data_IF_360573636918
#
_entry.id   IF_360573636918
#
_cell.length_a   1.000
_cell.length_b   1.000
_cell.length_c   1.000
_cell.angle_alpha   90.00
_cell.angle_beta   90.00
_cell.angle_gamma   90.00
#
_symmetry.space_group_name_H-M   'P 1'
#
loop_
_entity.id
_entity.type
_entity.pdbx_description
1 polymer ?
#
# COMPACT_ATOMS: atom_id res chain seq x y z
N UNK A 1 5.90 -14.27 -15.42
CA UNK A 1 7.64 -13.93 -15.34
C UNK A 1 8.04 -13.45 -16.88
N UNK A 2 7.72 -14.23 -18.06
CA UNK A 2 7.54 -14.40 -19.17
C UNK A 2 6.89 -13.52 -19.90
N UNK A 3 5.26 -13.09 -19.38
CA UNK A 3 4.26 -11.92 -19.85
C UNK A 3 3.94 -12.70 -20.68
N UNK A 4 3.53 -14.63 -20.69
CA UNK A 4 2.40 -14.82 -21.63
C UNK A 4 1.02 -14.55 -20.41
N UNK A 5 0.72 -14.36 -19.46
CA UNK A 5 -0.37 -14.30 -18.75
C UNK A 5 -0.05 -12.75 -18.02
N UNK A 6 -1.12 -11.80 -17.84
CA UNK A 6 -1.39 -10.45 -17.54
C UNK A 6 -2.16 -10.37 -16.75
N UNK A 7 -2.43 -10.32 -15.47
CA UNK A 7 -3.38 -9.48 -14.69
C UNK A 7 -3.40 -8.10 -14.22
N UNK A 8 -4.36 -7.44 -14.81
CA UNK A 8 -4.59 -5.87 -13.97
C UNK A 8 -5.61 -5.19 -14.08
N UNK A 9 -6.02 -4.63 -13.08
CA UNK A 9 -6.67 -3.60 -12.60
C UNK A 9 -7.39 -2.37 -13.68
N UNK A 10 -8.69 -2.25 -13.88
CA UNK A 10 -9.37 -1.59 -14.88
C UNK A 10 -10.09 -0.54 -13.97
N UNK A 11 -10.88 0.27 -13.70
CA UNK A 11 -12.29 0.77 -13.80
C UNK A 11 -13.01 -0.40 -12.16
N UNK A 12 -11.85 -0.53 -11.63
CA UNK A 12 -12.04 -1.35 -10.70
C UNK A 12 -13.05 -3.00 -10.83
N UNK A 13 -12.50 -3.39 -11.58
CA UNK A 13 -12.34 -4.75 -12.17
C UNK A 13 -11.33 -5.35 -12.55
N UNK A 14 -11.21 -6.86 -11.59
CA UNK A 14 -10.01 -7.45 -12.40
C UNK A 14 -9.94 -8.14 -13.92
N UNK A 15 -9.26 -8.17 -14.39
CA UNK A 15 -8.81 -8.57 -15.96
C UNK A 15 -7.57 -9.27 -15.94
N UNK A 16 -7.62 -10.20 -16.92
CA UNK A 16 -6.41 -11.19 -17.78
C UNK A 16 -6.52 -10.98 -18.94
N UNK A 17 -5.10 -11.45 -18.87
CA UNK A 17 -5.09 -11.18 -20.64
C UNK A 17 -3.59 -12.34 -20.49
N UNK A 18 -4.38 -13.44 -21.95
CA UNK A 18 -3.43 -14.27 -21.93
C UNK A 18 -2.86 -13.98 -23.78
N UNK A 19 -1.44 -13.70 -23.58
CA UNK A 19 -0.83 -13.70 -24.99
C UNK A 19 -1.17 -14.98 -26.11
N UNK A 20 -0.87 -16.17 -25.40
CA UNK A 20 -0.43 -16.97 -26.51
C UNK A 20 -2.03 -17.42 -27.24
N UNK A 21 -3.41 -17.05 -26.44
CA UNK A 21 -4.21 -17.07 -27.19
C UNK A 21 -5.41 -16.17 -27.63
N UNK A 22 -4.49 -15.13 -27.29
CA UNK A 22 -5.02 -13.58 -27.68
C UNK A 22 -6.61 -13.37 -27.07
N UNK A 23 -6.92 -13.39 -25.82
CA UNK A 23 -8.09 -13.66 -24.83
C UNK A 23 -7.30 -13.18 -23.82
N UNK A 24 -8.85 -11.95 -23.41
CA UNK A 24 -9.06 -10.74 -22.23
C UNK A 24 -10.21 -11.89 -21.48
N UNK A 25 -9.78 -11.95 -20.44
CA UNK A 25 -11.03 -12.67 -19.60
C UNK A 25 -11.44 -11.51 -18.32
N UNK A 26 -12.92 -11.18 -18.17
CA UNK A 26 -13.05 -10.67 -16.61
C UNK A 26 -13.02 -11.42 -15.80
N UNK A 27 -12.11 -11.15 -14.77
CA UNK A 27 -11.98 -11.80 -13.11
C UNK A 27 -13.02 -12.01 -12.71
N UNK A 28 -13.13 -10.59 -12.14
CA UNK A 28 -13.80 -9.95 -10.93
C UNK A 28 -14.16 -8.48 -10.83
N UNK A 29 -15.39 -8.09 -10.75
CA UNK A 29 -15.42 -7.11 -10.72
C UNK A 29 -17.24 -6.89 -10.00
N UNK A 30 -17.84 -5.71 -9.42
CA UNK A 30 -19.09 -5.74 -8.81
C UNK A 30 -19.96 -5.07 -9.56
N UNK A 31 -19.51 -4.66 -11.00
CA UNK A 31 -20.12 -3.64 -12.14
C UNK A 31 -21.03 -4.96 -13.04
N UNK A 32 -22.34 -4.86 -12.91
CA UNK A 32 -23.40 -6.04 -14.15
C UNK A 32 -23.62 -5.08 -14.73
N UNK A 33 -23.35 -5.57 -16.42
CA UNK A 33 -23.99 -4.10 -17.23
C UNK A 33 -25.22 -4.81 -17.53
N UNK A 34 -25.92 -5.67 -16.98
CA UNK A 34 -26.80 -5.53 -17.00
C UNK A 34 -27.74 -4.81 -16.26
N UNK A 35 -27.38 -5.04 -15.00
CA UNK A 35 -28.32 -4.32 -13.74
C UNK A 35 -27.80 -2.85 -13.58
N UNK A 36 -29.12 -1.98 -13.42
CA UNK A 36 -28.81 -0.41 -13.43
C UNK A 36 -29.31 -0.25 -11.92
N UNK A 37 -28.31 -1.05 -11.19
CA UNK A 37 -29.03 -1.19 -9.88
C UNK A 37 -28.08 0.18 -9.24
N UNK A 38 -28.12 1.58 -8.73
CA UNK A 38 -27.53 2.41 -8.27
C UNK A 38 -26.33 2.19 -7.67
N UNK A 39 -26.39 1.28 -6.49
CA UNK A 39 -25.02 0.35 -5.67
C UNK A 39 -24.13 0.03 -6.72
N UNK A 40 -23.88 -0.24 -8.40
CA UNK A 40 -23.19 -0.78 -9.15
C UNK A 40 -22.40 0.88 -9.40
N UNK A 41 -23.05 1.89 -9.22
CA UNK A 41 -22.40 3.40 -9.90
C UNK A 41 -21.52 3.25 -8.67
N UNK A 42 -21.33 3.47 -7.51
CA UNK A 42 -20.14 4.05 -6.94
C UNK A 42 -19.21 2.90 -5.85
N UNK A 43 -17.68 2.83 -6.93
CA UNK A 43 -17.01 1.65 -6.48
C UNK A 43 -16.54 1.96 -5.07
N UNK A 44 -17.13 1.82 -3.96
CA UNK A 44 -16.54 2.05 -2.79
C UNK A 44 -15.29 0.51 -2.44
N UNK A 45 -14.66 0.45 -3.40
CA UNK A 45 -13.83 -0.72 -3.26
C UNK A 45 -12.22 -0.78 -4.07
N UNK A 46 -11.50 -0.75 -3.85
CA UNK A 46 -10.32 -1.52 -4.24
C UNK A 46 -9.46 -3.05 -4.52
N UNK A 47 -8.73 -3.43 -5.76
CA UNK A 47 -8.61 -4.59 -5.97
C UNK A 47 -6.82 -4.64 -5.74
N UNK A 48 -6.47 -5.17 -5.21
CA UNK A 48 -5.03 -5.64 -5.17
C UNK A 48 -5.02 -6.94 -5.69
N UNK A 49 -3.93 -7.05 -6.77
CA UNK A 49 -3.34 -8.14 -7.25
C UNK A 49 -2.00 -9.02 -6.02
N UNK A 50 -1.88 -9.88 -5.26
CA UNK A 50 -1.38 -10.05 -4.48
C UNK A 50 0.22 -11.20 -5.10
N UNK A 51 -0.72 -12.03 -6.05
CA UNK A 51 0.26 -13.17 -6.40
C UNK A 51 -0.33 -13.36 -7.81
N UNK A 52 0.40 -13.75 -8.85
CA UNK A 52 -0.05 -14.43 -10.19
C UNK A 52 0.98 -15.39 -9.97
N UNK A 53 0.59 -17.13 -10.41
CA UNK A 53 1.28 -18.02 -10.69
C UNK A 53 1.91 -17.99 -12.14
N UNK A 54 2.66 -19.12 -12.29
CA UNK A 54 2.83 -20.05 -14.04
C UNK A 54 2.04 -20.12 -14.49
N UNK A 55 0.73 -20.42 -14.21
CA UNK A 55 -0.35 -20.89 -14.60
C UNK A 55 -1.04 -19.49 -14.95
N UNK A 56 -1.11 -18.41 -14.39
CA UNK A 56 -2.09 -17.69 -14.43
C UNK A 56 -3.04 -17.76 -13.71
N UNK A 57 -3.14 -17.97 -12.50
CA UNK A 57 -4.11 -18.38 -11.27
C UNK A 57 -3.55 -16.86 -10.84
N UNK A 58 -4.52 -16.56 -10.19
CA UNK A 58 -4.44 -14.93 -9.68
C UNK A 58 -4.93 -14.89 -8.15
N UNK A 59 -4.61 -14.51 -7.03
CA UNK A 59 -5.01 -14.31 -5.88
C UNK A 59 -4.66 -13.00 -5.87
N UNK A 60 -6.00 -12.19 -5.16
CA UNK A 60 -6.33 -10.86 -4.96
C UNK A 60 -6.84 -10.78 -4.17
N UNK A 61 -7.01 -9.56 -3.90
CA UNK A 61 -7.42 -8.79 -2.56
C UNK A 61 -8.43 -7.61 -2.85
N UNK A 62 -9.32 -8.00 -2.17
CA UNK A 62 -10.59 -6.67 -2.79
C UNK A 62 -10.97 -5.89 -1.29
N UNK A 63 -10.84 -4.36 -0.98
CA UNK A 63 -10.86 -4.17 0.21
C UNK A 63 -11.79 -2.87 0.09
N UNK A 64 -12.87 -3.33 1.02
CA UNK A 64 -13.73 -1.73 0.67
C UNK A 64 -15.37 -2.01 1.41
N UNK A 65 -16.04 -1.44 0.83
CA UNK A 65 -17.86 -1.66 0.76
C UNK A 65 -17.77 -3.18 -0.17
N UNK A 66 -18.58 -4.21 -0.27
CA UNK A 66 -18.84 -5.01 0.07
C UNK A 66 -20.15 -5.36 -1.25
N UNK A 67 -20.74 -5.04 -2.40
CA UNK A 67 -21.68 -5.17 -3.06
C UNK A 67 -22.44 -5.78 -3.34
N UNK A 68 -22.34 -7.33 -3.60
CA UNK A 68 -23.20 -8.17 -3.53
C UNK A 68 -22.27 -9.62 -2.47
N UNK A 69 -22.88 -10.98 -2.72
CA UNK A 69 -21.98 -11.78 -2.34
C UNK A 69 -22.63 -12.10 -1.14
N UNK A 70 -21.76 -13.19 -0.21
CA UNK A 70 -22.16 -13.32 1.23
C UNK A 70 -21.92 -12.40 1.88
N UNK A 71 -21.18 -11.38 1.77
CA UNK A 71 -20.69 -10.01 2.85
C UNK A 71 -21.24 -9.00 2.23
N UNK A 72 -22.61 -8.78 1.67
CA UNK A 72 -23.44 -7.65 0.86
C UNK A 72 -23.80 -6.75 2.02
N UNK A 73 -23.28 -5.62 2.18
CA UNK A 73 -23.64 -4.42 2.84
C UNK A 73 -22.48 -4.45 3.97
N UNK A 74 -21.30 -5.73 3.93
CA UNK A 74 -20.15 -5.70 5.15
C UNK A 74 -18.88 -4.31 4.85
N UNK A 75 -18.06 -3.76 5.43
CA UNK A 75 -16.87 -3.04 4.93
C UNK A 75 -16.04 -4.11 5.38
N UNK A 76 -14.51 -4.32 4.60
CA UNK A 76 -13.88 -5.31 4.91
C UNK A 76 -12.66 -5.41 3.97
N UNK A 77 -12.23 -6.05 3.90
CA UNK A 77 -11.03 -7.10 3.18
C UNK A 77 -11.31 -8.59 3.10
N UNK A 78 -10.89 -9.03 1.90
CA UNK A 78 -11.48 -10.23 1.21
C UNK A 78 -10.04 -10.58 0.50
N UNK A 79 -9.87 -11.79 0.49
CA UNK A 79 -9.10 -12.29 -0.79
C UNK A 79 -9.74 -13.69 -1.47
N UNK A 80 -9.96 -13.49 -2.70
CA UNK A 80 -9.96 -14.07 -4.04
C UNK A 80 -9.06 -15.22 -4.54
N UNK A 81 -9.21 -16.55 -4.63
CA UNK A 81 -8.47 -16.89 -6.04
C UNK A 81 -8.99 -17.45 -7.14
N UNK A 82 -8.55 -16.67 -8.17
CA UNK A 82 -8.80 -17.22 -9.29
C UNK A 82 -8.37 -18.42 -9.80
N UNK A 83 -9.11 -19.20 -10.54
CA UNK A 83 -8.76 -20.56 -11.10
C UNK A 83 -8.70 -20.56 -12.64
N UNK A 84 -8.04 -20.00 -13.70
CA UNK A 84 -8.13 -19.80 -14.76
C UNK A 84 -8.04 -20.99 -15.67
N UNK A 85 -7.86 -22.29 -15.61
CA UNK A 85 -8.44 -23.82 -15.95
C UNK A 85 -10.22 -23.85 -15.59
N UNK A 86 -10.64 -23.08 -14.28
CA UNK A 86 -11.98 -23.44 -14.13
C UNK A 86 -12.47 -22.47 -14.29
N UNK A 87 -12.28 -21.40 -14.39
CA UNK A 87 -12.81 -20.05 -15.09
C UNK A 87 -13.95 -19.64 -13.88
N UNK A 88 -13.18 -20.11 -12.58
CA UNK A 88 -14.13 -20.02 -11.55
C UNK A 88 -12.96 -19.10 -10.58
N UNK A 89 -13.73 -18.24 -9.49
CA UNK A 89 -13.35 -17.41 -8.39
C UNK A 89 -14.17 -18.04 -7.18
N UNK A 90 -12.98 -18.09 -6.15
CA UNK A 90 -13.51 -18.67 -4.95
C UNK A 90 -12.77 -17.77 -3.80
N UNK A 91 -13.75 -17.46 -2.86
CA UNK A 91 -13.29 -16.70 -1.70
C UNK A 91 -12.70 -17.55 -0.74
N UNK A 92 -11.30 -16.78 -0.17
CA UNK A 92 -10.42 -17.70 0.73
C UNK A 92 -10.96 -16.83 2.73
N UNK A 93 -10.80 -15.50 2.39
CA UNK A 93 -10.95 -14.69 3.38
C UNK A 93 -11.74 -14.44 3.86
N UNK A 94 -12.34 -13.13 4.66
CA UNK A 94 -13.19 -12.05 4.97
C UNK A 94 -12.81 -11.39 6.36
N UNK A 95 -11.91 -10.51 6.61
CA UNK A 95 -11.90 -9.74 7.49
C UNK A 95 -12.96 -8.98 7.68
N UNK A 96 -13.98 -8.58 8.42
CA UNK A 96 -15.13 -7.01 8.43
C UNK A 96 -14.40 -5.96 9.04
N UNK A 97 -14.68 -4.72 9.04
CA UNK A 97 -14.56 -3.71 10.17
C UNK A 97 -15.84 -3.37 10.37
N UNK A 98 -15.45 -2.44 11.83
CA UNK A 98 -17.11 -2.25 12.13
C UNK A 98 -17.23 -0.69 11.56
N UNK A 99 -16.16 -0.25 11.17
CA UNK A 99 -15.99 1.18 10.51
C UNK A 99 -17.07 1.41 9.22
N UNK A 100 -17.73 2.64 9.08
CA UNK A 100 -18.23 2.65 7.84
C UNK A 100 -17.07 2.45 6.77
N UNK A 101 -17.25 2.56 5.44
CA UNK A 101 -16.13 3.11 4.20
C UNK A 101 -15.63 3.78 3.92
N UNK A 102 -16.20 5.18 4.38
CA UNK A 102 -15.71 6.47 4.96
C UNK A 102 -14.43 6.74 5.43
N UNK A 103 -15.02 6.06 7.20
CA UNK A 103 -13.77 6.31 8.28
C UNK A 103 -13.07 4.85 7.69
N UNK A 104 -12.82 4.00 6.69
CA UNK A 104 -12.01 2.74 6.79
C UNK A 104 -10.81 2.66 5.30
N UNK A 105 -11.42 3.66 4.53
CA UNK A 105 -10.70 2.88 3.26
C UNK A 105 -9.28 4.01 3.30
N UNK A 106 -9.01 4.94 4.35
CA UNK A 106 -7.60 5.37 4.41
C UNK A 106 -6.43 3.85 4.74
N UNK A 107 -7.16 3.05 5.46
CA UNK A 107 -6.25 2.15 6.44
C UNK A 107 -6.80 0.86 5.55
N UNK A 108 -8.10 0.07 4.69
CA UNK A 108 -7.89 -0.99 4.48
C UNK A 108 -7.43 -1.12 3.06
N UNK A 109 -6.67 -2.09 3.32
CA UNK A 109 -5.78 -2.97 1.99
C UNK A 109 -4.74 -2.56 1.79
N UNK A 110 -4.28 -0.88 2.54
CA UNK A 110 -2.75 -0.52 2.48
C UNK A 110 -1.75 -1.52 2.66
N UNK A 111 -1.99 -1.74 3.94
CA UNK A 111 -1.05 -3.03 4.40
C UNK A 111 -1.37 -4.61 3.90
N UNK A 112 -1.39 -5.40 2.90
CA UNK A 112 -1.54 -6.34 2.72
C UNK A 112 -0.25 -6.77 1.91
N UNK A 113 0.08 -8.01 2.25
CA UNK A 113 1.44 -9.54 1.75
C UNK A 113 0.99 -10.58 2.17
N UNK A 114 0.91 -11.25 1.17
CA UNK A 114 0.70 -12.40 0.58
C UNK A 114 1.78 -13.42 0.60
N UNK A 115 2.38 -13.83 1.55
CA UNK A 115 4.00 -15.15 0.90
C UNK A 115 2.98 -16.63 0.91
N UNK A 116 2.98 -16.24 -0.93
CA UNK A 116 2.76 -17.84 -1.42
C UNK A 116 3.61 -18.83 -1.06
N UNK A 117 4.14 -19.27 -0.05
CA UNK A 117 5.35 -20.29 -0.43
C UNK A 117 4.69 -20.64 1.40
N UNK A 118 3.75 -20.50 2.02
CA UNK A 118 3.23 -20.19 3.38
C UNK A 118 2.08 -20.32 3.76
N UNK A 119 1.10 -19.56 2.39
CA UNK A 119 -0.29 -19.40 1.95
C UNK A 119 -0.93 -18.67 3.03
N UNK A 120 -0.08 -17.15 3.90
CA UNK A 120 0.10 -16.45 4.68
C UNK A 120 -0.90 -15.26 4.36
N UNK A 121 -1.69 -14.89 4.77
CA UNK A 121 -1.61 -13.45 4.78
C UNK A 121 -1.81 -12.52 5.54
N UNK A 122 -0.90 -11.01 5.11
CA UNK A 122 -0.84 -10.15 6.33
C UNK A 122 -1.21 -8.80 6.02
N UNK A 123 -2.52 -8.75 6.78
CA UNK A 123 -3.10 -7.13 6.53
C UNK A 123 -3.69 -6.74 7.91
N UNK A 124 -4.02 -5.44 7.51
CA UNK A 124 -4.43 -4.41 8.93
C UNK A 124 -5.75 -4.31 8.48
N UNK A 125 -6.45 -4.08 9.91
CA UNK A 125 -7.71 -3.74 9.73
C UNK A 125 -8.09 -3.07 11.28
N UNK A 126 -8.31 -1.88 11.37
CA UNK A 126 -8.98 -1.02 12.85
C UNK A 126 -7.87 -1.29 13.35
N UNK A 127 -6.75 -0.74 12.81
CA UNK A 127 -5.65 -0.53 13.57
C UNK A 127 -4.18 -2.23 13.76
N UNK A 128 -5.22 -2.79 13.93
CA UNK A 128 -4.44 -4.92 13.87
C UNK A 128 -3.83 -5.11 12.75
N UNK A 129 -2.64 -4.99 12.93
CA UNK A 129 -2.10 -6.60 12.02
C UNK A 129 -2.06 -8.05 12.36
N UNK A 130 -2.92 -8.22 11.30
CA UNK A 130 -3.32 -9.76 10.88
C UNK A 130 -2.09 -10.58 10.37
N UNK A 131 -1.81 -11.79 10.95
CA UNK A 131 -1.42 -12.86 10.24
C UNK A 131 -2.80 -13.79 9.82
N UNK A 132 -3.07 -14.48 8.90
CA UNK A 132 -3.91 -14.98 8.44
C UNK A 132 -3.34 -16.44 7.54
N UNK A 133 -3.33 -17.85 8.26
CA UNK A 133 -3.54 -18.99 7.50
C UNK A 133 -4.49 -18.46 6.81
N UNK A 134 -4.41 -19.01 5.02
CA UNK A 134 -5.60 -19.22 4.59
C UNK A 134 -5.44 -20.68 3.97
N UNK A 135 -4.56 -21.55 4.53
CA UNK A 135 -5.29 -23.18 4.54
C UNK A 135 -5.88 -23.68 5.82
N UNK A 136 -5.44 -23.00 6.69
CA UNK A 136 -6.11 -23.51 8.36
C UNK A 136 -6.91 -22.96 8.95
N UNK A 137 -7.55 -21.93 8.28
CA UNK A 137 -8.71 -20.74 8.51
C UNK A 137 -8.23 -20.10 10.16
N UNK A 138 -6.96 -19.88 10.09
CA UNK A 138 -6.97 -19.59 11.60
C UNK A 138 -6.31 -18.28 11.58
N UNK A 139 -6.47 -17.19 12.45
CA UNK A 139 -6.41 -15.73 12.68
C UNK A 139 -5.87 -15.61 13.84
N UNK A 140 -4.03 -14.35 13.64
CA UNK A 140 -3.06 -14.11 14.43
C UNK A 140 -3.27 -12.87 15.10
N UNK A 141 -2.49 -12.64 15.62
CA UNK A 141 -2.35 -10.92 16.17
C UNK A 141 -0.96 -10.45 16.15
N UNK A 142 -0.58 -9.84 15.45
CA UNK A 142 0.95 -8.95 15.42
C UNK A 142 0.68 -7.93 16.09
N UNK A 143 0.47 -7.45 15.49
CA UNK A 143 0.66 -6.01 16.69
C UNK A 143 -1.04 -5.66 16.64
N UNK A 144 -1.29 -4.69 17.54
CA UNK A 144 -2.87 -3.95 17.31
C UNK A 144 -2.74 -2.39 18.22
N UNK A 145 -3.50 -1.68 17.84
CA UNK A 145 -3.67 -0.14 18.88
C UNK A 145 -3.04 0.65 17.88
N UNK A 146 -2.57 0.86 16.74
CA UNK A 146 -2.07 1.23 15.65
C UNK A 146 -2.89 2.34 15.48
N UNK A 147 -2.58 3.73 15.21
CA UNK A 147 -3.55 4.73 14.46
C UNK A 147 -2.61 5.41 13.11
N UNK A 148 -3.35 5.32 12.08
CA UNK A 148 -2.65 5.95 11.05
C UNK A 148 -1.39 6.45 10.60
N UNK A 149 -1.14 7.70 11.58
CA UNK A 149 0.19 7.99 12.11
C UNK A 149 1.39 7.08 12.37
N UNK A 150 1.24 6.32 13.31
CA UNK A 150 1.91 5.47 14.03
C UNK A 150 2.68 4.19 13.16
N UNK A 151 2.20 4.29 11.98
CA UNK A 151 2.93 3.02 11.19
C UNK A 151 3.04 3.56 9.34
N UNK A 152 3.86 3.24 8.81
CA UNK A 152 4.01 2.97 7.60
C UNK A 152 4.29 1.39 6.87
N UNK A 153 4.27 1.47 5.53
CA UNK A 153 4.35 0.22 4.87
C UNK A 153 4.96 0.42 3.81
N UNK A 154 5.75 -0.57 3.28
CA UNK A 154 6.16 -1.04 2.13
C UNK A 154 5.29 -0.81 1.17
N UNK A 155 5.88 -0.36 -0.12
CA UNK A 155 4.83 -0.96 -1.45
C UNK A 155 4.52 -1.83 -1.74
N UNK A 156 5.19 -3.08 -1.61
CA UNK A 156 4.76 -4.57 -1.66
C UNK A 156 4.40 -4.71 -0.27
N UNK A 157 4.27 -4.50 0.45
CA UNK A 157 3.77 -4.85 1.44
C UNK A 157 4.53 -5.39 2.16
N UNK A 158 5.45 -5.95 2.37
CA UNK A 158 6.32 -6.92 3.07
C UNK A 158 7.17 -6.26 4.35
N UNK A 159 7.16 -4.93 3.98
CA UNK A 159 7.43 -4.08 5.34
C UNK A 159 6.63 -3.13 6.16
N UNK A 160 6.55 -3.44 7.36
CA UNK A 160 5.74 -2.61 7.97
C UNK A 160 6.81 -1.76 9.24
N UNK A 161 6.61 -0.39 9.37
CA UNK A 161 7.60 0.31 10.52
C UNK A 161 6.39 0.90 11.56
N UNK A 162 6.62 0.52 12.50
CA UNK A 162 5.25 0.87 13.76
C UNK A 162 5.94 1.68 15.10
N UNK A 163 4.99 3.08 15.54
CA UNK A 163 5.89 3.00 17.02
C UNK A 163 5.47 1.56 17.55
N UNK A 164 6.66 1.62 18.83
CA UNK A 164 6.51 0.29 19.58
C UNK A 164 5.90 1.09 20.86
N UNK A 165 6.17 2.22 21.50
CA UNK A 165 5.59 2.79 22.54
C UNK A 165 5.04 4.31 22.51
N UNK A 166 4.22 4.94 23.36
CA UNK A 166 4.06 6.05 23.07
C UNK A 166 3.35 6.52 21.87
N UNK A 167 2.46 7.61 21.99
CA UNK A 167 1.99 8.15 20.71
C UNK A 167 3.00 9.13 20.03
N UNK A 168 1.71 9.56 19.30
CA UNK A 168 2.81 10.73 18.16
C UNK A 168 3.23 11.79 18.89
N UNK A 169 4.14 11.90 19.21
CA UNK A 169 5.16 13.21 19.68
C UNK A 169 6.25 12.81 20.56
N UNK A 170 5.79 11.28 21.39
CA UNK A 170 6.33 11.16 22.40
C UNK A 170 6.96 9.65 22.29
N UNK A 171 6.53 8.85 21.18
CA UNK A 171 7.13 7.86 21.03
C UNK A 171 8.60 7.33 20.41
N UNK A 172 9.21 7.32 21.64
CA UNK A 172 10.65 7.06 21.89
C UNK A 172 11.41 5.45 20.55
N UNK A 173 10.37 4.50 20.27
CA UNK A 173 11.23 3.15 19.59
C UNK A 173 9.94 3.14 18.49
N UNK A 174 10.49 2.85 17.21
CA UNK A 174 10.28 2.10 15.87
C UNK A 174 10.30 0.88 16.27
N UNK A 175 9.94 -0.14 15.57
CA UNK A 175 10.02 -1.36 15.07
C UNK A 175 9.49 -1.66 13.75
N UNK A 176 10.63 -2.02 13.47
CA UNK A 176 10.38 -2.61 11.65
C UNK A 176 10.34 -3.90 11.65
N UNK A 177 9.40 -4.50 11.13
CA UNK A 177 8.80 -5.82 10.78
C UNK A 177 8.98 -5.99 9.36
N UNK A 178 9.61 -6.92 8.86
CA UNK A 178 9.49 -7.74 7.50
C UNK A 178 8.47 -9.23 8.42
N UNK A 179 7.21 -9.18 7.40
CA UNK A 179 6.36 -9.73 7.70
C UNK A 179 6.36 -11.35 7.06
N UNK A 180 6.95 -11.21 5.95
CA UNK A 180 6.90 -13.00 5.07
C UNK A 180 8.58 -13.37 6.00
N UNK A 181 9.49 -12.86 6.56
CA UNK A 181 10.23 -13.76 7.30
C UNK A 181 10.25 -13.72 8.88
N UNK A 182 9.55 -12.52 9.30
CA UNK A 182 9.14 -12.31 10.68
C UNK A 182 10.11 -11.99 11.61
N UNK A 183 11.05 -11.00 10.75
CA UNK A 183 12.87 -10.58 11.49
C UNK A 183 12.22 -9.19 11.80
N UNK A 184 12.38 -8.81 13.25
CA UNK A 184 12.57 -7.59 13.48
C UNK A 184 13.58 -6.83 13.37
N UNK A 185 13.53 -5.61 13.35
CA UNK A 185 14.70 -4.67 13.53
C UNK A 185 13.76 -3.36 14.79
N UNK A 186 14.98 -3.32 16.12
CA UNK A 186 14.23 -1.50 16.67
C UNK A 186 15.39 -0.88 16.60
N UNK A 187 14.75 0.59 16.34
CA UNK A 187 15.02 1.99 16.40
C UNK A 187 14.82 2.29 18.36
N UNK A 188 15.92 3.43 18.29
CA UNK A 188 15.42 3.81 19.45
C UNK A 188 16.51 5.45 19.09
N UNK A 189 15.22 5.91 19.67
CA UNK A 189 16.23 7.74 19.95
C UNK A 189 16.94 7.83 20.62
N UNK A 190 16.99 9.13 21.40
CA UNK A 190 17.92 9.83 22.73
C UNK A 190 16.96 9.98 23.60
N UNK A 191 17.32 10.46 24.62
CA UNK A 191 16.42 11.07 26.05
C UNK A 191 15.99 12.56 25.65
N UNK A 192 15.35 12.81 25.59
CA UNK A 192 14.05 13.72 25.24
C UNK A 192 13.77 13.79 23.49
N UNK A 193 14.19 13.23 23.06
CA UNK A 193 13.54 13.21 21.74
C UNK A 193 12.71 11.71 21.61
N UNK A 194 11.77 12.16 20.36
CA UNK A 194 10.49 11.21 19.66
C UNK A 194 10.53 10.87 18.41
N UNK A 195 10.35 9.66 17.89
CA UNK A 195 10.78 9.26 16.74
C UNK A 195 9.50 8.90 16.43
N UNK A 196 9.23 9.10 14.61
CA UNK A 196 8.24 9.46 13.74
C UNK A 196 8.67 8.20 12.83
N UNK A 197 7.96 7.73 12.23
CA UNK A 197 7.72 6.59 10.80
C UNK A 197 7.70 7.32 10.03
N UNK A 198 8.18 7.43 8.85
CA UNK A 198 7.88 8.88 7.50
C UNK A 198 7.23 8.01 6.38
N UNK A 199 8.03 7.02 5.93
CA UNK A 199 7.86 5.81 5.25
C UNK A 199 8.75 5.13 4.72
N UNK A 200 8.44 4.28 3.23
CA UNK A 200 9.82 3.61 2.78
C UNK A 200 10.34 4.36 1.34
N UNK A 201 11.49 4.67 1.26
CA UNK A 201 12.05 4.62 -0.65
C UNK A 201 12.28 3.06 -0.95
N UNK A 202 11.54 3.03 -1.70
CA UNK A 202 11.67 1.20 -2.32
C UNK A 202 11.38 0.13 -0.85
N UNK A 203 12.78 -0.77 -0.34
CA UNK A 203 13.13 -1.15 0.72
C UNK A 203 13.74 -0.36 1.62
N UNK A 204 13.96 0.45 1.80
CA UNK A 204 15.13 1.68 2.92
C UNK A 204 13.50 2.52 3.49
N UNK A 205 13.86 1.74 5.01
CA UNK A 205 13.10 3.09 6.04
C UNK A 205 13.91 4.29 6.38
N UNK A 206 12.83 4.95 6.21
CA UNK A 206 13.06 7.00 6.44
C UNK A 206 11.80 6.87 7.68
N UNK A 207 12.67 7.75 8.51
CA UNK A 207 12.38 7.79 10.15
C UNK A 207 12.90 9.52 10.15
N UNK A 208 12.10 10.43 11.29
CA UNK A 208 12.26 11.62 11.41
C UNK A 208 12.71 11.72 12.85
N UNK A 209 13.55 12.48 13.47
CA UNK A 209 14.27 12.52 14.86
C UNK A 209 13.53 13.92 15.52
N UNK A 210 11.99 14.18 16.59
CA UNK A 210 12.33 15.45 16.91
C UNK A 210 12.61 15.58 18.40
N UNK A 211 12.86 16.73 18.55
CA UNK A 211 12.77 16.56 20.33
C UNK A 211 11.47 17.15 20.66
N UNK A 212 11.37 16.48 21.92
CA UNK A 212 9.77 16.46 22.65
C UNK A 212 9.70 17.94 23.10
N UNK A 213 10.80 18.77 23.08
CA UNK A 213 10.46 20.32 23.03
C UNK A 213 10.15 20.73 22.40
N UNK A 214 10.55 20.60 21.03
CA UNK A 214 9.74 21.15 20.03
C UNK A 214 8.90 21.35 19.25
N UNK A 215 8.18 20.15 20.23
CA UNK A 215 6.17 19.39 19.34
C UNK A 215 5.52 21.10 19.77
N UNK A 216 4.86 21.84 18.82
CA UNK A 216 4.27 22.70 18.41
C UNK A 216 3.32 22.68 17.26
N UNK A 217 2.45 23.84 17.00
CA UNK A 217 1.53 24.34 15.72
C UNK A 217 2.47 24.96 14.96
N UNK A 218 1.85 24.48 13.40
CA UNK A 218 1.58 25.51 12.30
C UNK A 218 1.05 26.96 12.60
N UNK A 219 0.95 27.45 11.25
CA UNK A 219 0.52 28.48 11.37
C UNK A 219 -0.81 28.60 11.47
N UNK A 220 -1.45 27.36 10.79
CA UNK A 220 -2.76 27.14 11.23
C UNK A 220 -3.73 27.03 12.30
N UNK A 221 -2.76 26.72 12.96
CA UNK A 221 -3.06 25.92 14.65
C UNK A 221 -3.17 24.33 14.86
N UNK A 222 -2.31 23.49 13.72
CA UNK A 222 -2.49 22.48 13.59
C UNK A 222 -0.82 21.89 14.36
N UNK A 223 -1.25 21.12 15.13
CA UNK A 223 -0.33 20.32 16.23
C UNK A 223 0.50 19.51 14.73
N UNK A 224 2.12 19.58 15.38
CA UNK A 224 2.94 18.85 14.68
C UNK A 224 4.00 18.44 15.63
N UNK A 225 4.82 17.40 14.79
CA UNK A 225 6.07 17.01 15.31
C UNK A 225 6.54 17.35 14.20
N UNK A 226 7.54 18.63 14.82
CA UNK A 226 8.46 19.26 13.45
C UNK A 226 10.37 18.33 13.85
N UNK A 227 10.35 17.23 12.84
CA UNK A 227 12.07 16.82 12.89
C UNK A 227 13.11 17.85 12.60
N UNK A 228 14.07 17.68 13.67
CA UNK A 228 15.32 18.18 13.14
C UNK A 228 15.93 17.55 12.06
N UNK A 229 15.96 15.99 12.18
CA UNK A 229 16.69 15.30 11.08
C UNK A 229 15.61 14.40 11.16
N UNK A 230 15.87 13.72 9.76
CA UNK A 230 15.39 12.58 8.69
C UNK A 230 17.12 12.00 8.85
N UNK A 231 16.42 10.23 8.83
CA UNK A 231 17.62 9.01 8.93
C UNK A 231 16.60 8.54 7.51
N UNK A 232 17.53 8.07 6.64
CA UNK A 232 17.63 6.62 5.77
C UNK A 232 18.22 5.10 6.25
N UNK A 233 17.52 4.68 6.59
CA UNK A 233 18.20 2.82 7.35
C UNK A 233 17.84 2.04 5.76
N UNK A 234 19.02 1.11 5.67
CA UNK A 234 18.52 -0.21 4.75
C UNK A 234 18.72 -1.19 5.37
N UNK A 235 17.79 -2.65 4.34
CA UNK A 235 17.49 -3.36 5.16
C UNK A 235 18.64 -4.48 6.39
N UNK A 236 19.94 -3.77 5.89
CA UNK A 236 20.84 -4.32 7.06
C UNK A 236 21.06 -3.50 8.41
N UNK A 237 20.11 -2.69 8.55
CA UNK A 237 20.41 -1.56 9.75
C UNK A 237 20.87 -0.50 9.37
N UNK A 238 21.61 -0.21 8.59
CA UNK A 238 22.21 0.85 8.16
C UNK A 238 22.21 2.33 7.87
N UNK A 239 22.26 3.15 9.09
CA UNK A 239 22.07 4.46 8.27
C UNK A 239 23.04 4.57 7.25
N UNK A 240 22.32 4.99 6.35
CA UNK A 240 22.86 5.47 4.32
C UNK A 240 22.65 6.75 4.33
N UNK A 241 21.93 7.13 4.79
CA UNK A 241 21.77 8.90 4.46
C UNK A 241 20.59 9.42 5.78
N UNK A 242 21.58 10.58 6.25
CA UNK A 242 21.00 11.56 7.39
C UNK A 242 20.93 13.12 6.98
N UNK A 243 19.29 13.55 6.88
CA UNK A 243 19.18 15.01 6.45
C UNK A 243 18.88 15.94 7.62
N UNK A 244 19.59 16.84 7.67
CA UNK A 244 19.60 18.27 8.89
C UNK A 244 19.71 19.18 8.15
N UNK A 245 19.03 20.20 8.50
CA UNK A 245 19.44 21.42 8.39
C UNK A 245 19.27 22.57 9.15
N UNK A 246 20.11 23.49 9.82
CA UNK A 246 20.25 24.51 11.24
C UNK A 246 18.44 25.36 10.38
N UNK A 247 18.05 25.59 11.89
CA UNK A 247 16.92 26.06 12.19
C UNK A 247 16.02 25.73 10.91
N UNK A 248 16.04 24.44 10.41
CA UNK A 248 14.64 24.08 9.33
C UNK A 248 14.03 22.87 10.33
N UNK A 249 12.98 22.87 9.90
CA UNK A 249 12.04 21.12 10.60
C UNK A 249 12.01 20.78 9.32
N UNK A 250 11.44 19.41 9.64
CA UNK A 250 10.39 18.52 8.60
C UNK A 250 9.29 18.59 9.06
N UNK A 251 8.12 18.84 8.68
CA UNK A 251 6.85 18.44 9.24
C UNK A 251 6.09 17.13 8.61
N UNK A 252 6.76 16.86 7.49
CA UNK A 252 6.17 15.92 6.74
C UNK A 252 7.12 15.48 5.71
N UNK A 253 7.08 14.17 5.27
CA UNK A 253 7.55 13.41 4.03
C UNK A 253 6.42 12.84 2.84
N UNK A 254 6.24 13.07 1.89
CA UNK A 254 5.66 12.40 0.03
C UNK A 254 6.49 11.61 -0.37
N UNK A 255 6.38 10.47 -1.02
CA UNK A 255 7.18 9.30 -1.45
C UNK A 255 6.49 9.65 -2.40
N UNK A 256 7.15 9.66 -3.64
CA UNK A 256 6.81 9.25 -5.03
C UNK A 256 8.11 8.27 -5.41
N UNK A 257 8.15 7.03 -5.92
CA UNK A 257 8.92 6.15 -6.50
C UNK A 257 10.05 5.97 -5.86
N UNK A 258 10.99 6.96 -6.46
CA UNK A 258 12.59 7.38 -6.61
C UNK A 258 12.76 8.75 -5.83
N UNK A 259 11.80 9.51 -5.34
CA UNK A 259 11.68 10.55 -4.56
C UNK A 259 11.15 10.99 -3.24
N UNK A 260 12.00 11.75 -2.35
CA UNK A 260 11.14 11.89 -1.37
C UNK A 260 10.75 13.47 -1.22
N UNK A 261 9.84 14.12 -0.91
CA UNK A 261 9.79 15.85 -1.02
C UNK A 261 9.41 15.87 0.60
N UNK A 262 10.36 16.57 1.12
CA UNK A 262 10.03 17.03 1.93
C UNK A 262 9.43 18.40 2.77
N UNK A 263 8.41 18.15 3.32
CA UNK A 263 7.53 19.92 3.64
C UNK A 263 8.48 20.13 5.07
N UNK A 264 8.92 21.46 4.85
CA UNK A 264 9.99 22.13 5.45
C UNK A 264 9.49 23.57 6.00
N UNK A 265 9.47 23.51 7.92
CA UNK A 265 9.69 24.64 7.91
C UNK A 265 10.64 25.84 8.76
N UNK A 266 10.67 26.49 9.50
CA UNK A 266 11.38 27.48 10.23
C UNK A 266 10.45 27.44 11.73
N UNK A 267 11.09 27.76 12.86
CA UNK A 267 10.69 27.82 14.06
C UNK A 267 10.47 29.21 14.33
N UNK A 268 9.43 30.31 14.93
CA UNK A 268 9.05 31.08 15.47
C UNK A 268 8.50 31.07 16.88
N UNK A 269 8.99 31.46 17.72
CA UNK A 269 9.09 31.11 19.11
C UNK A 269 8.22 30.09 19.12
N UNK A 270 6.76 29.56 19.34
CA UNK A 270 6.66 28.24 19.21
C UNK A 270 5.56 27.59 18.03
N UNK A 271 5.74 28.29 17.36
CA UNK A 271 4.96 28.14 15.83
C UNK A 271 5.83 27.74 14.91
N UNK A 272 5.55 26.78 13.47
CA UNK A 272 6.46 26.67 12.91
C UNK A 272 5.40 27.65 11.57
N UNK A 273 6.44 27.71 10.60
CA UNK A 273 6.37 28.12 9.19
C UNK A 273 6.54 27.70 7.65
N UNK A 274 5.62 27.29 7.09
CA UNK A 274 6.13 26.46 6.33
C UNK A 274 7.32 27.04 5.07
N UNK A 275 8.68 26.48 5.00
CA UNK A 275 9.43 26.95 3.94
C UNK A 275 9.35 26.59 2.65
N UNK A 276 10.47 26.40 1.19
CA UNK A 276 10.40 26.43 0.38
C UNK A 276 10.51 24.66 0.63
N UNK A 277 10.22 23.09 0.08
CA UNK A 277 10.21 22.18 0.18
C UNK A 277 11.43 21.54 -0.37
N UNK A 278 11.97 20.43 -0.12
CA UNK A 278 13.56 19.99 -0.45
C UNK A 278 13.16 18.57 -1.15
N UNK A 279 14.27 17.98 -1.29
CA UNK A 279 13.97 17.04 -2.12
C UNK A 279 15.69 15.51 -1.90
N UNK A 280 14.37 14.75 -1.77
CA UNK A 280 15.63 13.20 -1.87
C UNK A 280 15.40 12.34 -2.84
N UNK A 281 16.30 12.44 -3.79
CA UNK A 281 16.26 11.28 -4.79
C UNK A 281 16.90 9.83 -4.70
N UNK A 282 16.42 9.17 -4.92
CA UNK A 282 17.25 7.70 -5.12
C UNK A 282 17.38 7.64 -6.86
N UNK A 283 19.36 7.40 -7.09
CA UNK A 283 19.24 7.49 -8.44
C UNK A 283 19.92 5.89 -8.87
N UNK A 284 19.34 4.95 -8.09
CA UNK A 284 19.50 3.27 -8.76
C UNK A 284 18.61 3.11 -10.17
N UNK A 285 18.96 2.73 -11.39
CA UNK A 285 17.91 2.38 -12.57
C UNK A 285 17.63 1.31 -12.27
N UNK A 286 16.46 1.24 -12.19
CA UNK A 286 15.26 -0.05 -12.10
C UNK A 286 15.82 -0.75 -13.50
N UNK A 287 15.84 -2.02 -12.89
CA UNK A 287 15.58 -3.40 -14.25
C UNK A 287 14.32 -2.54 -15.07
N UNK A 288 14.74 -2.86 -16.38
CA UNK A 288 13.65 -2.69 -17.61
C UNK A 288 12.72 -3.84 -17.75
N UNK A 289 11.68 -3.72 -17.12
CA UNK A 289 10.98 -4.97 -18.00
C UNK A 289 10.32 -5.12 -19.19
N UNK A 290 10.19 -6.23 -19.63
CA UNK A 290 9.96 -6.89 -21.13
C UNK A 290 8.33 -6.35 -21.55
N UNK A 291 7.64 -5.90 -20.46
CA UNK A 291 6.21 -5.56 -20.24
C UNK A 291 6.20 -4.32 -19.99
N UNK A 292 5.12 -2.95 -20.33
CA UNK A 292 4.98 -1.87 -19.93
C UNK A 292 3.58 -2.25 -19.90
N UNK A 293 2.84 -1.41 -18.35
CA UNK A 293 1.24 -1.53 -17.96
C UNK A 293 1.66 0.23 -17.83
N UNK A 294 0.51 0.94 -18.65
CA UNK A 294 0.35 2.12 -18.61
C UNK A 294 -0.86 2.84 -18.52
N UNK A 295 -1.33 3.34 -17.64
CA UNK A 295 -2.37 3.99 -17.48
C UNK A 295 -2.51 5.45 -18.11
N UNK A 296 -3.65 6.06 -19.13
CA UNK A 296 -4.12 7.10 -19.77
C UNK A 296 -5.22 7.06 -19.54
N UNK A 297 -5.62 8.70 -20.02
CA UNK A 297 -6.96 9.22 -20.04
C UNK A 297 -7.08 9.55 -21.51
N UNK A 298 -8.65 9.01 -22.04
CA UNK A 298 -9.58 9.73 -23.50
C UNK A 298 -10.26 10.58 -22.80
N UNK A 299 -10.27 10.78 -23.99
CA UNK A 299 -11.72 11.96 -24.10
C UNK A 299 -13.61 11.23 -23.71
N UNK A 300 -13.14 9.60 -24.34
CA UNK A 300 -14.51 9.21 -23.87
C UNK A 300 -14.47 8.10 -22.56
N UNK A 301 -12.95 7.75 -22.15
CA UNK A 301 -13.19 7.29 -20.28
C UNK A 301 -12.04 7.94 -19.67
N UNK A 302 -12.34 7.91 -18.68
CA UNK A 302 -11.10 8.82 -17.72
C UNK A 302 -9.92 7.93 -17.37
N UNK A 303 -9.92 6.33 -17.59
CA UNK A 303 -9.14 5.93 -17.40
C UNK A 303 -8.95 4.68 -18.15
N UNK A 304 -7.93 4.37 -18.83
CA UNK A 304 -7.72 3.02 -19.89
C UNK A 304 -6.11 2.33 -19.24
N UNK A 305 -6.18 1.11 -19.48
CA UNK A 305 -4.75 0.24 -18.99
C UNK A 305 -4.09 -0.07 -21.17
N UNK A 306 -3.01 0.26 -21.19
CA UNK A 306 -2.38 -0.11 -22.30
C UNK A 306 -0.96 -1.25 -21.58
N UNK A 307 -1.02 -1.94 -22.29
CA UNK A 307 0.03 -3.28 -22.35
C UNK A 307 0.33 -2.90 -23.89
N UNK A 308 1.92 -2.84 -22.89
CA UNK A 308 2.78 -2.69 -24.35
C UNK A 308 4.55 -3.41 -23.90
N UNK A 309 4.39 -4.72 -25.04
CA UNK A 309 5.50 -5.93 -25.32
C UNK A 309 6.65 -5.55 -25.80
N UNK A 310 8.04 -5.65 -25.52
CA UNK A 310 9.41 -5.33 -26.28
C UNK A 310 9.40 -5.89 -27.50
N UNK A 311 8.87 -7.51 -27.47
CA UNK A 311 8.60 -8.33 -28.86
C UNK A 311 7.06 -8.49 -29.33
N UNK A 312 6.27 -7.23 -29.38
CA UNK A 312 5.21 -6.81 -29.55
C UNK A 312 4.30 -7.92 -29.66
N UNK A 313 3.09 -7.79 -29.88
CA UNK A 313 1.89 -8.75 -29.55
C UNK A 313 1.12 -8.52 -31.05
N UNK A 314 0.27 -9.37 -30.74
CA UNK A 314 -0.79 -9.31 -32.18
C UNK A 314 -1.72 -7.91 -32.18
N UNK A 315 -1.63 -7.61 -33.66
CA UNK A 315 -2.48 -6.73 -34.10
C UNK A 315 -3.83 -6.62 -34.01
N UNK A 316 -4.56 -8.07 -34.51
CA UNK A 316 -5.99 -8.02 -34.37
C UNK A 316 -6.92 -8.00 -32.50
N UNK A 317 -7.97 -7.27 -32.48
CA UNK A 317 -8.37 -7.36 -31.21
C UNK A 317 -8.65 -8.67 -30.81
N UNK A 318 -8.17 -8.50 -29.32
CA UNK A 318 -8.09 -9.82 -28.90
C UNK A 318 -9.82 -10.30 -28.24
N UNK A 319 -9.79 -11.85 -28.30
CA UNK A 319 -11.41 -11.89 -27.43
C UNK A 319 -11.54 -11.61 -26.41
N UNK A 320 -12.95 -11.23 -26.11
CA UNK A 320 -13.12 -10.76 -24.30
C UNK A 320 -13.88 -12.16 -24.04
N UNK A 321 -13.69 -12.36 -22.92
CA UNK A 321 -14.50 -13.47 -22.26
C UNK A 321 -14.71 -12.96 -20.76
N UNK A 322 -15.98 -12.93 -20.98
CA UNK A 322 -16.94 -12.68 -19.36
C UNK A 322 -17.07 -13.66 -18.73
N UNK A 323 -17.15 -14.09 -17.67
CA UNK A 323 -17.58 -15.22 -16.45
C UNK A 323 -19.00 -15.36 -16.43
#
# INVERSE_FOLDING_TARGET
KDGTIVSFVEANELWNYNKDSDEVSLVFGFSDAENTDVRNLVPDHKIKILKVDAKGNTTFLVSGYMNRGEHEGEVGVAVYYYDIEKNSVEEKVFISTNKSYAQAVSELGEMSYYDAKTDMLYTMVDGTLYQYSIEDDEKTVLVKGLDAQQYVVSEDGSLIAYQADGELGTATKVSILNVGTGKKQKITCSEGECIRPLGFIRSDFVYGIAKTEDIGNTVSGEATVPMYKLEIRNQKGKVIKTYQTDGIYILNAAFDEDMITLERASKDGDTYTATAPDYITNNEQKTKSNITLETYATDLKQTQVRLTYNDGISDKEPKVLKP
#
